data_IF_029353041283
#
_entry.id   IF_029353041283
#
_cell.length_a   1.000
_cell.length_b   1.000
_cell.length_c   1.000
_cell.angle_alpha   90.00
_cell.angle_beta   90.00
_cell.angle_gamma   90.00
#
_symmetry.space_group_name_H-M   'P 1'
#
loop_
_entity.id
_entity.type
_entity.pdbx_description
1 polymer ?
#
# COMPACT_ATOMS: atom_id res chain seq x y z
N UNK A 1 20.81 -6.64 8.42
CA UNK A 1 21.10 -5.19 7.89
C UNK A 1 20.67 -4.69 6.70
N UNK A 2 21.78 -5.15 5.85
CA UNK A 2 22.11 -5.24 4.39
C UNK A 2 20.61 -4.22 3.70
N UNK A 3 19.68 -5.67 4.16
CA UNK A 3 18.36 -4.97 3.29
C UNK A 3 17.80 -3.94 3.80
N UNK A 4 17.58 -3.59 4.98
CA UNK A 4 17.61 -2.41 5.64
C UNK A 4 18.19 -1.26 5.47
N UNK A 5 19.30 -1.22 5.16
CA UNK A 5 20.37 -0.06 5.24
C UNK A 5 20.34 0.26 3.22
N UNK A 6 19.97 -0.87 2.07
CA UNK A 6 19.24 -0.52 1.43
C UNK A 6 18.31 0.11 1.21
N UNK A 7 17.18 -0.25 1.28
CA UNK A 7 15.49 0.60 1.72
C UNK A 7 16.28 2.02 1.69
N UNK A 8 16.79 2.22 3.21
CA UNK A 8 17.00 3.46 3.68
C UNK A 8 18.08 4.60 2.56
N UNK A 9 18.91 3.92 2.19
CA UNK A 9 19.42 4.54 1.14
C UNK A 9 18.90 4.89 0.13
N UNK A 10 17.64 3.62 -0.52
CA UNK A 10 16.83 4.23 -2.03
C UNK A 10 15.88 5.25 -1.36
N UNK A 11 15.78 5.50 -0.25
CA UNK A 11 14.70 6.27 0.21
C UNK A 11 15.31 8.05 0.20
N UNK A 12 16.40 7.89 0.63
CA UNK A 12 17.04 8.90 1.00
C UNK A 12 17.94 9.28 -0.48
N UNK A 13 17.72 8.68 -1.41
CA UNK A 13 18.75 8.82 -2.55
C UNK A 13 17.64 9.82 -3.05
N UNK A 14 16.32 8.70 -3.36
CA UNK A 14 15.04 9.23 -4.03
C UNK A 14 14.47 10.55 -3.72
N UNK A 15 14.07 10.86 -2.41
CA UNK A 15 13.80 12.13 -2.00
C UNK A 15 14.91 13.41 -2.02
N UNK A 16 16.37 12.92 -1.89
CA UNK A 16 16.79 14.29 -2.75
C UNK A 16 17.22 14.57 -3.95
N UNK A 17 17.00 13.36 -4.39
CA UNK A 17 16.63 14.15 -6.10
C UNK A 17 14.82 14.46 -6.40
N UNK A 18 14.02 13.92 -5.61
CA UNK A 18 12.74 14.17 -6.06
C UNK A 18 12.68 15.65 -5.44
N UNK A 19 13.11 16.19 -4.31
CA UNK A 19 12.83 17.43 -3.28
C UNK A 19 11.91 17.37 -2.36
N UNK A 20 11.91 18.21 -2.04
CA UNK A 20 10.69 18.42 -0.47
C UNK A 20 9.30 18.35 -1.22
N UNK A 21 8.95 18.89 -1.84
CA UNK A 21 8.24 19.05 -1.97
C UNK A 21 6.90 17.67 -2.60
N UNK A 22 7.49 17.20 -3.67
CA UNK A 22 7.18 15.82 -3.94
C UNK A 22 7.38 14.60 -3.08
N UNK A 23 8.48 14.84 -2.02
CA UNK A 23 8.42 13.86 -0.48
C UNK A 23 7.45 14.40 0.19
N UNK A 24 6.69 15.31 0.24
CA UNK A 24 5.43 15.38 1.15
C UNK A 24 4.86 14.90 0.68
N UNK A 25 4.34 14.77 -0.50
CA UNK A 25 2.82 14.56 -1.09
C UNK A 25 3.25 12.76 -0.96
N UNK A 26 4.68 12.33 -1.67
CA UNK A 26 5.13 10.96 -1.14
C UNK A 26 4.45 10.29 0.30
N UNK A 27 4.72 11.08 0.77
CA UNK A 27 4.57 10.46 2.70
C UNK A 27 3.01 10.77 2.62
N UNK A 28 2.72 11.91 2.36
CA UNK A 28 1.09 12.06 2.59
C UNK A 28 0.37 10.64 2.02
N UNK A 29 0.74 10.29 1.00
CA UNK A 29 0.26 8.89 0.35
C UNK A 29 0.79 7.61 0.97
N UNK A 30 1.60 7.86 1.98
CA UNK A 30 1.78 6.74 2.60
C UNK A 30 0.93 6.37 3.82
N UNK A 31 0.54 7.22 4.51
CA UNK A 31 -0.66 7.99 5.73
C UNK A 31 -1.58 6.71 5.09
N UNK A 32 -2.17 7.55 3.78
CA UNK A 32 -3.09 6.88 3.22
C UNK A 32 -3.40 5.46 3.14
N UNK A 33 -2.01 5.31 2.86
CA UNK A 33 -1.89 3.51 2.20
C UNK A 33 -2.48 2.90 3.53
N UNK A 34 -1.69 3.57 4.57
CA UNK A 34 -1.41 2.86 6.50
C UNK A 34 -3.20 2.93 6.57
N UNK A 35 -3.76 3.71 6.52
CA UNK A 35 -4.98 4.02 6.14
C UNK A 35 -6.12 2.91 6.33
N UNK A 36 -5.75 2.84 5.13
CA UNK A 36 -6.70 1.87 3.98
C UNK A 36 -6.37 0.61 4.14
N UNK A 37 -5.43 0.24 4.47
CA UNK A 37 -5.00 -1.14 5.27
C UNK A 37 -5.27 -1.39 6.22
N UNK A 38 -5.46 -0.52 7.42
CA UNK A 38 -5.98 -0.86 8.59
C UNK A 38 -7.33 -1.33 8.35
N UNK A 39 -7.89 0.08 7.52
CA UNK A 39 -9.74 -0.32 7.86
C UNK A 39 -9.87 -1.71 6.56
N UNK A 40 -9.06 -2.15 6.14
CA UNK A 40 -9.53 -3.46 5.19
C UNK A 40 -8.99 -4.25 5.28
N UNK A 41 -7.65 -4.50 6.01
CA UNK A 41 -6.59 -5.84 6.03
C UNK A 41 -7.89 -7.21 6.60
N UNK A 42 -8.46 -7.03 7.43
CA UNK A 42 -9.55 -8.33 7.91
C UNK A 42 -10.28 -8.93 7.45
N UNK A 43 -10.81 -7.74 6.44
CA UNK A 43 -11.96 -8.15 5.68
C UNK A 43 -11.89 -9.10 4.62
N UNK A 44 -10.24 -8.56 3.76
CA UNK A 44 -9.38 -9.09 3.15
C UNK A 44 -8.82 -10.07 3.30
N UNK A 45 -8.36 -10.66 4.33
CA UNK A 45 -7.52 -11.48 5.13
C UNK A 45 -9.00 -12.36 4.89
N UNK A 46 -9.87 -12.51 5.89
CA UNK A 46 -11.36 -13.19 5.83
C UNK A 46 -11.99 -13.75 4.54
N UNK A 47 -11.51 -12.62 3.53
CA UNK A 47 -12.57 -13.19 2.40
C UNK A 47 -11.42 -13.84 1.26
N UNK A 48 -10.01 -13.54 0.99
CA UNK A 48 -9.27 -14.05 0.09
C UNK A 48 -7.94 -15.45 0.87
N UNK A 49 -7.70 -14.73 2.09
CA UNK A 49 -6.34 -15.53 2.49
C UNK A 49 -6.28 -16.77 3.35
N UNK A 50 -7.59 -16.98 4.15
CA UNK A 50 -7.80 -17.20 5.49
C UNK A 50 -7.72 -19.22 5.17
N UNK A 51 -7.80 -19.57 3.84
CA UNK A 51 -7.77 -20.71 3.62
C UNK A 51 -6.80 -21.26 2.53
N UNK A 52 -5.55 -20.06 2.25
CA UNK A 52 -4.65 -19.91 0.93
C UNK A 52 -3.35 -20.60 2.25
N UNK A 53 -3.57 -20.10 3.29
CA UNK A 53 -1.99 -19.78 4.03
C UNK A 53 -2.44 -20.76 5.11
N UNK A 54 -2.00 -22.00 5.07
CA UNK A 54 -1.83 -22.70 6.36
C UNK A 54 -1.24 -22.40 7.98
N UNK A 55 -1.51 -21.04 7.75
CA UNK A 55 -0.33 -20.15 8.66
C UNK A 55 -1.74 -19.57 9.95
N UNK A 56 -0.99 -19.52 11.19
CA UNK A 56 -1.59 -18.98 12.16
C UNK A 56 -2.71 -17.52 11.43
N UNK A 57 -3.99 -17.12 11.91
CA UNK A 57 -4.35 -16.14 11.92
C UNK A 57 -3.78 -14.41 11.87
N UNK A 58 -2.89 -14.50 12.58
CA UNK A 58 -1.99 -13.53 12.95
C UNK A 58 -1.19 -13.37 11.42
N UNK A 59 -0.22 -14.40 10.92
CA UNK A 59 0.79 -13.70 9.61
C UNK A 59 -0.64 -13.93 8.45
N UNK A 60 -1.39 -14.13 8.39
CA UNK A 60 -2.76 -14.06 7.72
C UNK A 60 -3.33 -12.47 7.34
N UNK A 61 -3.36 -12.09 8.65
CA UNK A 61 -3.67 -10.53 9.04
C UNK A 61 -2.44 -9.76 8.02
N UNK A 62 -1.44 -10.06 9.16
CA UNK A 62 -0.06 -9.09 8.62
C UNK A 62 -0.01 -9.13 7.22
N UNK A 63 0.26 -10.06 6.53
CA UNK A 63 0.25 -10.45 5.35
C UNK A 63 -0.70 -9.84 3.86
N UNK A 64 -2.20 -9.53 5.01
CA UNK A 64 -3.83 -8.60 4.41
C UNK A 64 -3.05 -7.30 4.21
N UNK A 65 -2.65 -6.80 5.80
CA UNK A 65 -2.45 -5.27 6.00
C UNK A 65 -0.91 -4.89 4.50
N UNK A 66 0.00 -5.94 4.81
CA UNK A 66 1.07 -5.50 4.15
C UNK A 66 0.75 -5.87 2.32
N UNK A 67 -0.27 -6.66 1.94
CA UNK A 67 -0.17 -6.86 0.53
C UNK A 67 -1.30 -5.25 0.22
N UNK A 68 -2.10 -5.07 1.06
CA UNK A 68 -3.07 -3.79 0.54
C UNK A 68 -2.27 -2.41 0.81
N UNK A 69 -0.94 -2.49 1.47
CA UNK A 69 -0.82 -1.30 1.79
C UNK A 69 0.26 -1.08 0.39
N UNK A 70 1.17 -2.09 0.12
CA UNK A 70 1.93 -2.52 -1.35
C UNK A 70 1.26 -1.97 -2.51
N UNK A 71 -0.15 -2.56 -2.45
CA UNK A 71 -0.94 -1.76 -3.54
C UNK A 71 -1.36 -0.91 -3.69
N UNK A 72 -1.82 0.03 -2.63
CA UNK A 72 -2.24 1.19 -2.10
C UNK A 72 -0.79 2.44 -3.14
N UNK A 73 0.90 1.62 -2.46
CA UNK A 73 1.41 2.39 -2.99
C UNK A 73 1.80 2.32 -4.66
N UNK A 74 1.73 1.15 -5.22
CA UNK A 74 2.11 1.21 -6.67
C UNK A 74 1.07 1.78 -6.97
N UNK A 75 -0.48 1.77 -6.90
CA UNK A 75 -1.49 2.55 -7.49
C UNK A 75 -1.00 4.43 -7.76
N UNK A 76 -0.18 4.35 -6.40
CA UNK A 76 0.38 6.27 -6.18
C UNK A 76 1.60 6.17 -7.24
N UNK A 77 2.33 5.28 -7.10
CA UNK A 77 3.46 4.97 -8.42
C UNK A 77 2.69 5.23 -9.99
N UNK A 78 1.78 4.36 -10.36
CA UNK A 78 1.53 4.98 -11.31
C UNK A 78 0.67 6.36 -11.91
N UNK A 79 -0.03 6.68 -10.59
CA UNK A 79 -0.97 8.35 -10.60
C UNK A 79 0.47 9.42 -10.70
N UNK A 80 1.44 9.23 -10.38
CA UNK A 80 2.72 9.69 -10.19
C UNK A 80 2.97 9.76 -11.88
N UNK A 81 3.24 8.59 -12.68
CA UNK A 81 3.68 8.51 -14.08
C UNK A 81 2.75 9.25 -15.07
N UNK A 82 1.38 9.11 -14.74
CA UNK A 82 0.96 9.91 -15.10
C UNK A 82 0.63 10.87 -15.15
N UNK A 83 0.55 11.95 -13.80
CA UNK A 83 0.29 13.74 -13.75
C UNK A 83 2.36 14.01 -14.26
N UNK A 84 2.82 13.25 -14.13
CA UNK A 84 4.07 14.08 -15.05
C UNK A 84 4.13 13.91 -16.54
N UNK A 85 3.58 12.65 -17.22
CA UNK A 85 3.08 12.78 -18.62
C UNK A 85 2.51 13.74 -19.03
N UNK A 86 1.51 14.12 -17.99
CA UNK A 86 0.82 15.20 -18.31
C UNK A 86 1.13 16.77 -18.51
N UNK A 87 2.83 16.80 -17.64
CA UNK A 87 3.47 17.97 -17.54
C UNK A 87 4.03 18.19 -18.60
N UNK A 88 4.97 16.98 -19.77
CA UNK A 88 5.58 16.83 -20.62
C UNK A 88 5.18 17.26 -22.26
N UNK A 89 4.50 18.14 -22.13
CA UNK A 89 4.48 18.67 -23.33
C UNK A 89 3.26 17.39 -24.82
N UNK A 90 2.74 16.24 -23.91
CA UNK A 90 1.94 15.07 -24.60
C UNK A 90 0.70 15.84 -24.48
N UNK A 91 -0.34 15.58 -25.36
CA UNK A 91 -2.00 16.04 -25.35
C UNK A 91 -2.43 15.45 -24.20
N UNK A 92 -3.04 16.25 -22.92
CA UNK A 92 -3.31 15.25 -22.02
C UNK A 92 -4.95 13.91 -22.04
N UNK A 93 -5.36 14.93 -23.18
CA UNK A 93 -6.50 13.98 -23.82
C UNK A 93 -6.19 12.72 -24.25
N UNK A 94 -4.89 12.32 -24.28
CA UNK A 94 -4.20 10.91 -25.02
C UNK A 94 -4.57 9.85 -23.52
N UNK A 95 -4.36 10.36 -22.28
CA UNK A 95 -4.58 9.98 -20.68
C UNK A 95 -6.21 9.65 -20.39
N UNK A 96 -7.12 10.14 -21.44
CA UNK A 96 -8.40 9.49 -21.32
C UNK A 96 -8.23 8.01 -21.54
N UNK A 97 -7.79 7.48 -22.55
CA UNK A 97 -7.56 5.58 -22.82
C UNK A 97 -6.88 5.16 -21.50
N UNK A 98 -5.76 5.27 -20.98
CA UNK A 98 -5.51 4.89 -20.13
C UNK A 98 -6.25 4.72 -18.55
N UNK A 99 -6.83 6.21 -17.97
CA UNK A 99 -7.90 6.39 -17.03
C UNK A 99 -9.06 5.38 -17.07
N UNK A 100 -9.49 5.48 -18.07
CA UNK A 100 -10.93 4.93 -18.50
C UNK A 100 -10.84 3.08 -18.52
N UNK A 101 -9.44 2.78 -18.74
CA UNK A 101 -8.94 1.86 -18.68
C UNK A 101 -8.88 1.34 -17.00
N UNK A 102 -8.72 1.98 -16.35
CA UNK A 102 -7.89 2.56 -14.46
C UNK A 102 -9.63 2.17 -14.47
N UNK A 103 -10.46 2.86 -14.57
CA UNK A 103 -11.98 2.95 -13.75
C UNK A 103 -12.80 1.70 -14.15
N UNK A 104 -12.62 1.28 -15.41
CA UNK A 104 -13.21 0.20 -15.89
C UNK A 104 -12.80 -0.93 -15.56
N UNK A 105 -11.72 -1.16 -14.93
CA UNK A 105 -10.98 -2.56 -14.81
C UNK A 105 -11.49 -2.47 -12.90
N UNK A 106 -11.32 -1.23 -12.12
CA UNK A 106 -11.69 -1.13 -11.24
C UNK A 106 -13.43 -1.91 -10.63
N UNK A 107 -13.95 -0.89 -11.50
CA UNK A 107 -15.64 -1.47 -11.97
C UNK A 107 -15.52 -3.06 -12.27
N UNK A 108 -14.91 -3.25 -12.67
CA UNK A 108 -15.11 -5.15 -12.99
C UNK A 108 -14.60 -5.73 -11.64
N UNK A 109 -13.59 -5.55 -11.03
CA UNK A 109 -13.21 -5.99 -9.99
C UNK A 109 -13.90 -5.83 -8.92
N UNK A 110 -14.70 -4.55 -8.76
CA UNK A 110 -15.71 -4.62 -7.68
C UNK A 110 -16.82 -5.42 -7.77
N UNK A 111 -17.00 -5.57 -9.35
CA UNK A 111 -18.70 -5.99 -9.65
C UNK A 111 -18.34 -7.92 -9.64
N UNK A 112 -17.24 -7.97 -9.67
CA UNK A 112 -16.29 -9.32 -9.53
C UNK A 112 -16.11 -10.03 -8.06
N UNK A 113 -15.91 -9.01 -7.39
CA UNK A 113 -15.99 -9.33 -6.17
C UNK A 113 -17.16 -9.37 -5.32
N UNK A 114 -18.29 -8.46 -5.66
CA UNK A 114 -19.43 -8.37 -4.93
C UNK A 114 -20.31 -9.79 -5.37
N UNK A 115 -19.94 -10.24 -6.85
CA UNK A 115 -20.40 -11.32 -7.26
C UNK A 115 -19.88 -12.81 -7.35
N UNK A 116 -18.98 -12.61 -6.98
CA UNK A 116 -17.91 -13.80 -6.41
C UNK A 116 -18.70 -15.24 -6.22
N UNK A 117 -19.48 -15.30 -5.57
CA UNK A 117 -20.34 -16.55 -4.97
C UNK A 117 -21.55 -17.03 -5.82
N UNK A 118 -21.43 -16.10 -7.14
CA UNK A 118 -22.02 -16.68 -8.53
C UNK A 118 -21.52 -17.41 -9.19
N UNK A 119 -20.10 -17.84 -8.95
CA UNK A 119 -19.24 -19.07 -9.78
C UNK A 119 -18.75 -19.45 -8.85
N UNK A 120 -18.55 -19.17 -7.71
CA UNK A 120 -17.89 -20.14 -6.46
C UNK A 120 -18.33 -21.16 -5.57
N UNK A 121 -19.63 -21.13 -6.02
CA UNK A 121 -21.12 -22.00 -5.38
C UNK A 121 -21.66 -22.81 -6.19
N UNK A 122 -21.45 -22.76 -7.53
CA UNK A 122 -21.20 -23.82 -8.60
C UNK A 122 -21.02 -25.06 -8.11
N UNK A 123 -21.59 -26.22 -8.21
CA UNK A 123 -21.44 -27.10 -8.05
C UNK A 123 -20.07 -27.74 -9.03
N UNK A 124 -20.04 -27.62 -9.51
CA UNK A 124 -18.65 -27.81 -10.57
C UNK A 124 -16.98 -27.32 -9.98
N UNK A 125 -17.04 -25.78 -9.81
CA UNK A 125 -15.77 -24.93 -8.41
C UNK A 125 -15.49 -26.32 -7.43
N UNK A 126 -16.73 -26.32 -6.43
CA UNK A 126 -16.76 -26.68 -5.83
C UNK A 126 -15.95 -28.16 -5.51
N UNK A 127 -17.04 -29.04 -6.40
CA UNK A 127 -16.04 -30.28 -6.44
C UNK A 127 -14.33 -30.42 -7.19
N UNK A 128 -14.17 -28.85 -8.06
CA UNK A 128 -12.53 -29.33 -8.54
C UNK A 128 -11.41 -28.63 -7.62
N UNK A 129 -12.12 -28.04 -6.66
CA UNK A 129 -11.49 -27.17 -5.59
C UNK A 129 -11.83 -27.10 -4.52
N UNK A 130 -11.39 -27.99 -3.22
CA UNK A 130 -11.83 -28.18 -1.78
C UNK A 130 -11.52 -27.13 -1.75
N UNK A 131 -10.69 -25.99 -1.93
CA UNK A 131 -10.22 -25.11 -0.46
C UNK A 131 -11.17 -23.80 -1.21
N UNK A 132 -11.48 -23.34 -0.13
CA UNK A 132 -12.53 -22.43 -0.14
C UNK A 132 -11.96 -21.33 -0.77
N UNK A 133 -10.80 -20.25 -0.05
CA UNK A 133 -10.24 -19.72 -0.62
C UNK A 133 -9.36 -19.30 -2.28
N UNK A 134 -8.68 -20.81 -2.31
CA UNK A 134 -8.47 -20.86 -3.83
C UNK A 134 -9.72 -21.03 -4.59
N UNK A 135 -11.12 -21.47 -4.39
CA UNK A 135 -12.22 -21.19 -5.16
C UNK A 135 -12.34 -19.76 -5.46
N UNK A 136 -12.50 -19.34 -4.14
CA UNK A 136 -13.08 -17.83 -4.14
C UNK A 136 -11.76 -16.59 -5.26
N UNK A 137 -11.10 -16.78 -4.99
CA UNK A 137 -9.51 -16.80 -5.71
C UNK A 137 -9.68 -16.74 -7.43
N UNK A 138 -9.71 -18.14 -7.89
CA UNK A 138 -9.88 -18.82 -9.15
C UNK A 138 -11.62 -17.94 -9.59
N UNK A 139 -12.39 -17.89 -8.81
CA UNK A 139 -13.50 -17.52 -9.28
C UNK A 139 -13.74 -15.84 -9.51
N UNK A 140 -12.96 -15.47 -8.71
CA UNK A 140 -13.05 -13.76 -9.30
C UNK A 140 -12.23 -13.35 -10.12
N UNK A 141 -10.73 -14.72 -10.41
CA UNK A 141 -10.16 -14.23 -11.51
C UNK A 141 -10.87 -14.89 -13.10
N UNK A 142 -11.70 -15.59 -12.89
CA UNK A 142 -12.88 -15.76 -14.00
C UNK A 142 -13.71 -14.72 -14.18
N UNK A 143 -14.48 -14.46 -13.30
CA UNK A 143 -15.68 -13.32 -13.17
C UNK A 143 -14.69 -12.67 -14.01
N UNK A 144 -13.90 -12.08 -13.56
CA UNK A 144 -12.86 -10.42 -13.43
C UNK A 144 -12.81 -10.92 -15.51
N UNK A 145 -11.76 -11.72 -15.70
CA UNK A 145 -11.73 -12.08 -17.43
C UNK A 145 -12.74 -12.23 -18.60
N UNK A 146 -14.33 -13.06 -17.48
CA UNK A 146 -15.55 -13.16 -18.33
C UNK A 146 -16.02 -11.07 -18.57
N UNK A 147 -15.73 -10.74 -17.56
CA UNK A 147 -16.40 -9.50 -17.30
C UNK A 147 -15.48 -8.21 -19.12
N UNK A 148 -14.32 -8.76 -19.00
CA UNK A 148 -13.41 -7.79 -19.26
C UNK A 148 -13.36 -8.20 -20.77
N UNK A 149 -13.39 -9.69 -21.22
CA UNK A 149 -13.79 -10.18 -22.53
C UNK A 149 -15.07 -9.30 -23.08
N UNK A 150 -16.03 -9.54 -21.93
CA UNK A 150 -17.73 -9.30 -22.61
C UNK A 150 -17.58 -7.71 -22.74
N UNK A 151 -16.78 -6.69 -22.09
CA UNK A 151 -17.00 -5.35 -22.39
C UNK A 151 -16.20 -5.03 -23.73
N UNK A 152 -15.09 -5.61 -23.71
CA UNK A 152 -14.25 -5.89 -25.09
C UNK A 152 -14.88 -6.08 -26.22
N UNK A 153 -15.66 -7.22 -26.17
CA UNK A 153 -16.34 -7.62 -27.17
C UNK A 153 -18.09 -6.62 -27.55
N UNK A 154 -18.31 -6.46 -26.13
CA UNK A 154 -19.40 -5.22 -26.16
C UNK A 154 -18.87 -4.04 -26.95
N UNK A 155 -17.82 -3.48 -26.91
CA UNK A 155 -17.21 -2.05 -27.44
C UNK A 155 -16.68 -2.26 -28.74
N UNK A 156 -16.71 -3.23 -29.21
CA UNK A 156 -16.27 -3.50 -30.87
C UNK A 156 -17.26 -3.67 -31.48
N UNK A 157 -18.49 -4.35 -30.71
CA UNK A 157 -19.97 -4.62 -31.59
C UNK A 157 -20.18 -2.73 -31.63
N UNK A 158 -20.53 -2.52 -30.41
CA UNK A 158 -20.81 -1.30 -30.48
C UNK A 158 -19.47 0.11 -31.24
N UNK A 159 -18.93 -0.16 -31.74
CA UNK A 159 -17.91 1.29 -31.93
C UNK A 159 -17.74 1.99 -31.06
N UNK A 160 -17.87 1.94 -29.30
CA UNK A 160 -17.34 2.40 -28.98
C UNK A 160 -15.80 2.97 -28.73
N UNK A 161 -15.70 4.21 -28.96
CA UNK A 161 -14.37 4.86 -28.91
C UNK A 161 -13.97 5.81 -27.69
N UNK A 162 -12.77 5.61 -27.03
CA UNK A 162 -13.10 6.63 -25.78
C UNK A 162 -12.40 7.88 -26.99
N UNK A 163 -13.24 8.37 -26.67
CA UNK A 163 -12.60 10.36 -27.06
C UNK A 163 -11.57 10.52 -26.50
N UNK A 164 -10.28 10.95 -27.60
CA UNK A 164 -9.48 11.72 -27.32
C UNK A 164 -9.13 13.01 -27.63
N UNK A 165 -9.88 13.60 -28.38
CA UNK A 165 -10.11 14.84 -28.82
C UNK A 165 -10.35 16.02 -27.67
N UNK A 166 -11.50 15.39 -26.67
CA UNK A 166 -12.31 16.16 -25.82
C UNK A 166 -11.64 16.60 -24.33
N UNK A 167 -11.58 17.45 -23.85
CA UNK A 167 -10.73 17.36 -22.28
C UNK A 167 -10.98 15.97 -21.36
N UNK A 168 -9.35 15.50 -21.17
CA UNK A 168 -9.49 14.69 -20.12
C UNK A 168 -10.68 14.79 -18.94
N UNK A 169 -11.04 12.93 -18.61
CA UNK A 169 -11.79 13.20 -17.57
C UNK A 169 -11.27 13.34 -16.47
N UNK A 170 -9.40 12.82 -16.32
CA UNK A 170 -8.93 13.19 -15.64
C UNK A 170 -8.14 14.39 -15.01
N UNK A 171 -8.51 15.53 -15.87
CA UNK A 171 -7.71 16.70 -16.21
C UNK A 171 -8.08 17.43 -14.72
N UNK A 172 -8.99 17.23 -13.97
CA UNK A 172 -9.37 18.22 -12.92
C UNK A 172 -8.08 17.22 -11.42
N UNK A 173 -8.02 15.93 -11.75
CA UNK A 173 -7.20 15.51 -10.97
C UNK A 173 -5.85 15.68 -11.01
N UNK A 174 -5.04 15.62 -12.21
CA UNK A 174 -4.01 15.96 -12.66
C UNK A 174 -3.64 17.72 -12.16
N UNK A 175 -4.52 18.64 -12.41
CA UNK A 175 -4.38 19.63 -12.19
C UNK A 175 -4.77 20.01 -10.50
N UNK A 176 -5.01 19.00 -9.90
CA UNK A 176 -5.45 19.35 -8.24
C UNK A 176 -3.91 18.83 -7.89
N UNK A 177 -3.02 17.77 -7.97
CA UNK A 177 -1.83 17.53 -7.93
C UNK A 177 -1.03 18.20 -8.37
N UNK A 178 -0.66 18.93 -9.63
CA UNK A 178 0.40 19.95 -10.00
C UNK A 178 -0.47 21.43 -9.56
N UNK A 179 -1.28 21.60 -9.02
CA UNK A 179 -1.80 22.79 -8.27
C UNK A 179 -1.06 22.52 -6.56
N UNK A 180 -1.14 21.22 -6.41
CA UNK A 180 -0.65 20.77 -5.01
C UNK A 180 0.65 21.01 -4.83
N UNK A 181 1.45 20.83 -5.97
CA UNK A 181 2.70 20.73 -6.11
C UNK A 181 3.25 21.78 -6.23
N UNK A 182 2.59 22.88 -7.24
CA UNK A 182 2.94 24.10 -7.59
C UNK A 182 3.04 24.88 -6.06
N UNK A 183 1.80 24.83 -5.42
CA UNK A 183 1.52 25.86 -3.93
C UNK A 183 2.52 25.15 -3.17
N UNK A 184 2.86 23.82 -2.64
CA UNK A 184 4.24 23.79 -2.17
C UNK A 184 5.13 24.51 -2.38
N UNK A 185 5.53 23.72 -3.74
CA UNK A 185 7.33 24.66 -4.36
C UNK A 185 7.46 26.31 -4.29
N UNK A 186 5.72 26.95 -3.96
CA UNK A 186 5.51 28.49 -3.56
C UNK A 186 5.99 28.78 -2.30
N UNK A 187 5.34 28.16 -1.31
CA UNK A 187 5.68 27.96 -0.07
C UNK A 187 7.25 27.77 0.34
N UNK A 188 7.58 26.27 -0.21
CA UNK A 188 8.82 26.12 -0.13
C UNK A 188 10.20 27.51 -0.36
N UNK A 189 9.79 27.77 -1.72
CA UNK A 189 10.88 28.99 -2.28
C UNK A 189 10.66 30.24 -1.23
N UNK A 190 8.88 30.61 -0.78
CA UNK A 190 9.15 31.75 0.22
C UNK A 190 9.66 31.56 1.63
N UNK A 191 10.24 30.70 2.16
CA UNK A 191 11.27 30.23 2.83
C UNK A 191 12.48 29.90 2.45
N UNK A 192 12.85 30.77 1.37
CA UNK A 192 14.15 30.43 1.03
C UNK A 192 14.87 28.63 1.08
N UNK A 193 14.28 27.50 1.40
CA UNK A 193 14.07 26.37 0.78
C UNK A 193 14.35 26.27 -0.75
N UNK A 194 15.11 26.49 -1.12
CA UNK A 194 15.78 26.65 -2.45
C UNK A 194 17.08 25.33 -3.19
N UNK A 195 16.99 24.80 -3.65
CA UNK A 195 18.74 24.39 -4.21
C UNK A 195 18.89 23.14 -3.42
N UNK A 196 19.91 23.18 -3.07
CA UNK A 196 20.66 22.33 -1.70
C UNK A 196 19.76 21.99 -0.88
N UNK A 197 18.86 22.83 -0.39
CA UNK A 197 18.44 22.98 0.93
C UNK A 197 17.26 21.98 0.55
N UNK A 198 16.49 22.63 -0.62
CA UNK A 198 14.87 21.57 -0.85
C UNK A 198 15.68 20.38 -1.32
N UNK A 199 16.55 20.09 -1.68
CA UNK A 199 17.09 18.08 -1.78
C UNK A 199 17.40 17.67 -0.10
N UNK A 200 18.40 18.58 0.29
CA UNK A 200 18.34 17.99 1.89
C UNK A 200 17.15 17.43 2.86
N UNK A 201 16.35 18.72 2.77
CA UNK A 201 15.07 18.40 3.10
C UNK A 201 14.49 17.04 2.55
N UNK A 202 14.34 17.16 1.05
CA UNK A 202 13.60 15.92 0.91
C UNK A 202 14.60 14.70 1.16
N UNK A 203 15.43 14.50 1.09
CA UNK A 203 16.44 13.29 1.82
C UNK A 203 16.14 13.07 3.33
N UNK A 204 15.91 14.03 4.23
CA UNK A 204 15.26 13.57 5.41
C UNK A 204 14.15 13.09 5.49
N UNK A 205 13.19 13.73 4.63
CA UNK A 205 11.61 12.91 4.78
C UNK A 205 11.87 11.84 3.91
N UNK A 206 12.45 11.68 3.09
CA UNK A 206 12.96 10.30 2.47
C UNK A 206 13.14 9.12 2.88
N UNK A 207 13.93 9.55 4.31
CA UNK A 207 14.54 8.74 5.21
C UNK A 207 13.46 8.23 6.58
N UNK A 208 12.51 9.33 6.65
CA UNK A 208 11.38 9.27 7.48
C UNK A 208 10.66 8.16 6.97
N UNK A 209 9.79 8.56 5.49
CA UNK A 209 9.18 7.27 4.52
C UNK A 209 10.05 6.21 4.76
N UNK A 210 11.16 5.95 4.24
CA UNK A 210 11.81 4.60 4.56
C UNK A 210 12.57 3.84 5.54
N UNK A 211 11.93 5.19 6.91
CA UNK A 211 11.68 4.12 8.14
C UNK A 211 10.29 3.86 8.36
N UNK A 212 9.56 4.17 8.14
CA UNK A 212 7.96 3.72 8.07
C UNK A 212 8.07 2.64 7.31
N UNK A 213 8.61 2.48 6.19
CA UNK A 213 8.29 1.58 5.42
C UNK A 213 9.04 0.10 6.32
N UNK A 214 10.26 0.43 6.48
CA UNK A 214 11.28 -0.52 7.22
C UNK A 214 10.49 -0.87 8.61
N UNK A 215 9.32 -0.20 9.58
CA UNK A 215 9.35 -0.46 10.25
C UNK A 215 7.41 -1.18 10.27
N UNK A 216 7.16 -0.90 9.43
CA UNK A 216 6.13 -1.58 9.05
C UNK A 216 6.33 -3.26 8.81
N UNK A 217 7.27 -3.16 7.51
CA UNK A 217 7.80 -4.38 7.12
C UNK A 217 8.21 -5.77 8.33
N UNK A 218 8.83 -4.64 9.23
CA UNK A 218 9.43 -5.13 10.43
C UNK A 218 8.19 -5.68 11.25
N UNK A 219 6.94 -5.17 11.72
CA UNK A 219 5.75 -5.54 12.48
C UNK A 219 5.15 -6.82 11.98
N UNK A 220 4.92 -6.81 10.48
CA UNK A 220 4.55 -7.81 9.44
C UNK A 220 5.61 -9.34 9.93
N UNK A 221 6.66 -8.98 9.52
CA UNK A 221 7.52 -10.03 9.93
C UNK A 221 7.70 -10.72 11.25
N UNK A 222 7.61 -9.72 12.56
CA UNK A 222 7.28 -9.95 13.86
C UNK A 222 6.28 -10.94 13.62
N UNK A 223 5.09 -10.75 13.09
CA UNK A 223 3.84 -11.65 13.22
C UNK A 223 3.72 -12.89 12.13
N UNK A 224 4.95 -13.51 11.80
CA UNK A 224 5.23 -14.41 11.55
C UNK A 224 5.90 -15.66 12.07
N UNK A 225 5.76 -16.52 12.77
CA UNK A 225 6.09 -17.53 13.92
C UNK A 225 7.31 -17.98 13.04
N UNK A 226 7.56 -18.65 11.79
CA UNK A 226 8.55 -18.87 11.29
C UNK A 226 10.26 -17.81 10.92
N UNK A 227 9.43 -16.31 11.03
CA UNK A 227 10.59 -15.47 10.76
C UNK A 227 11.33 -14.83 12.20
N UNK A 228 10.30 -15.41 13.34
CA UNK A 228 10.70 -14.58 14.68
C UNK A 228 11.65 -16.19 15.22
N UNK A 229 11.32 -17.15 14.66
CA UNK A 229 12.16 -18.65 14.87
C UNK A 229 13.47 -18.90 14.54
N UNK A 230 13.61 -17.62 13.37
CA UNK A 230 14.54 -17.98 12.91
C UNK A 230 15.88 -17.60 13.59
N UNK A 231 17.22 -18.11 13.15
CA UNK A 231 18.33 -17.15 13.92
C UNK A 231 18.89 -16.10 13.70
N UNK A 232 18.89 -15.98 11.86
CA UNK A 232 19.04 -14.71 11.63
C UNK A 232 18.53 -13.63 12.33
N UNK A 233 17.29 -13.65 12.48
CA UNK A 233 15.87 -12.51 12.73
C UNK A 233 16.83 -12.44 14.45
N UNK A 234 16.99 -13.33 15.48
CA UNK A 234 17.04 -12.92 16.45
C UNK A 234 18.47 -12.45 17.27
N UNK A 235 19.52 -12.99 16.50
CA UNK A 235 20.78 -12.43 16.50
C UNK A 235 21.14 -11.23 15.49
N UNK A 236 20.60 -10.74 15.01
CA UNK A 236 19.72 -9.34 14.27
C UNK A 236 21.16 -8.28 15.07
N UNK A 237 21.51 -7.53 14.66
CA UNK A 237 22.24 -5.98 15.08
C UNK A 237 22.41 -4.56 14.30
N UNK A 238 22.55 -4.18 14.52
CA UNK A 238 22.26 -2.93 13.52
C UNK A 238 21.18 -2.13 13.06
N UNK A 239 20.83 -1.38 12.26
CA UNK A 239 19.71 -0.73 11.66
C UNK A 239 18.90 -1.80 11.91
N UNK A 240 18.75 -3.17 11.49
CA UNK A 240 17.04 -3.56 11.64
C UNK A 240 17.11 -4.06 13.50
N UNK A 241 17.91 -4.26 14.14
CA UNK A 241 17.52 -4.56 15.56
C UNK A 241 16.85 -3.11 16.00
N UNK A 242 17.40 -1.78 15.74
CA UNK A 242 16.97 -0.77 16.52
C UNK A 242 15.63 -0.58 15.62
N UNK A 243 15.06 -1.19 14.79
CA UNK A 243 13.70 -0.96 14.37
C UNK A 243 13.16 -2.08 14.97
N UNK A 244 13.73 -3.60 15.07
CA UNK A 244 12.92 -4.24 15.87
C UNK A 244 12.81 -3.87 17.51
N UNK A 245 13.85 -3.32 17.98
CA UNK A 245 13.36 -2.43 19.21
C UNK A 245 12.58 -1.03 19.61
N UNK A 246 12.39 -0.45 18.32
CA UNK A 246 11.49 0.96 18.35
C UNK A 246 9.24 -0.10 17.67
N UNK A 247 9.78 -1.31 17.52
CA UNK A 247 8.78 -1.49 16.73
C UNK A 247 8.08 -2.60 18.83
N UNK A 248 8.80 -2.76 19.40
CA UNK A 248 8.43 -3.20 20.96
C UNK A 248 7.75 -1.78 21.43
N UNK A 249 8.48 -0.97 21.42
CA UNK A 249 8.06 0.51 22.13
C UNK A 249 6.42 0.78 21.49
N UNK A 250 6.20 0.92 20.55
CA UNK A 250 4.77 1.14 19.61
C UNK A 250 3.53 0.04 19.87
N UNK A 251 4.42 -1.41 19.79
CA UNK A 251 3.05 -2.70 20.17
C UNK A 251 2.34 -2.34 20.49
N UNK A 252 2.17 -1.89 22.21
CA UNK A 252 1.12 -1.33 23.04
C UNK A 252 0.16 -1.02 22.64
N UNK A 253 0.13 0.14 21.68
CA UNK A 253 -0.40 1.03 20.88
C UNK A 253 -1.12 0.35 19.86
N UNK A 254 -0.16 -0.23 19.26
CA UNK A 254 -0.98 -0.96 18.01
C UNK A 254 -1.55 -2.61 17.84
N UNK A 255 -1.53 -2.96 19.03
CA UNK A 255 -2.23 -4.27 19.17
C UNK A 255 -4.23 -3.65 19.89
N UNK A 256 -3.86 -2.51 20.17
CA UNK A 256 -5.47 -2.18 20.62
C UNK A 256 -6.32 -1.62 19.04
N UNK A 257 -5.52 -1.67 18.19
CA UNK A 257 -5.90 -1.70 16.73
C UNK A 257 -5.80 -2.80 15.35
N UNK A 258 -5.03 -3.31 15.65
CA UNK A 258 -4.20 -4.20 14.51
C UNK A 258 -4.26 -5.77 15.06
N UNK A 259 -4.92 -6.06 14.79
CA UNK A 259 -5.11 -7.81 15.02
C UNK A 259 -3.71 -8.82 15.53
N UNK A 260 -3.01 -8.52 14.01
CA UNK A 260 -1.93 -9.25 13.98
C UNK A 260 -0.74 -8.97 15.26
N UNK A 261 -0.67 -7.66 15.67
CA UNK A 261 0.35 -7.35 16.42
C UNK A 261 0.04 -7.30 18.07
N UNK A 262 0.69 -8.58 18.72
CA UNK A 262 0.44 -9.35 19.87
C UNK A 262 1.30 -8.83 20.39
N UNK A 263 1.57 -8.70 21.85
CA UNK A 263 2.04 -8.00 23.33
C UNK A 263 2.60 -9.58 23.41
N UNK A 264 3.89 -9.75 23.44
CA UNK A 264 4.81 -11.17 24.46
C UNK A 264 4.82 -10.42 25.77
N UNK A 265 4.75 -11.74 26.41
CA UNK A 265 4.31 -11.79 27.47
C UNK A 265 5.25 -10.77 28.47
N UNK A 266 6.01 -10.14 27.89
CA UNK A 266 7.72 -9.03 28.42
C UNK A 266 7.41 -8.05 28.16
N UNK A 267 6.41 -7.99 27.13
CA UNK A 267 6.06 -6.51 26.94
C UNK A 267 4.85 -5.86 27.84
N UNK A 268 4.31 -6.76 28.50
CA UNK A 268 3.18 -6.36 29.72
C UNK A 268 3.82 -5.34 30.46
N UNK A 269 5.19 -5.70 30.99
CA UNK A 269 5.73 -5.59 32.39
C UNK A 269 5.87 -4.53 32.77
N UNK A 270 6.39 -3.33 31.54
CA UNK A 270 6.46 -1.95 31.46
C UNK A 270 5.31 -1.32 32.26
N UNK A 271 4.16 -1.40 31.47
CA UNK A 271 3.00 -0.76 31.93
C UNK A 271 2.50 -0.44 33.11
N UNK A 272 2.76 -2.10 33.82
CA UNK A 272 2.55 -2.54 35.27
C UNK A 272 3.59 -1.47 36.04
N UNK A 273 4.29 -1.14 35.88
CA UNK A 273 5.41 -1.19 36.69
C UNK A 273 5.12 0.47 36.53
N UNK A 274 5.01 1.38 35.71
CA UNK A 274 4.51 3.05 35.58
C UNK A 274 3.15 2.95 36.12
N UNK A 275 2.21 2.19 36.01
CA UNK A 275 1.11 2.51 36.82
C UNK A 275 0.98 2.21 38.47
N UNK A 276 1.69 1.65 39.27
CA UNK A 276 2.67 1.57 40.30
C UNK A 276 3.01 2.89 41.05
N UNK A 277 4.69 3.40 40.18
CA UNK A 277 5.77 4.14 40.63
C UNK A 277 4.41 5.22 40.29
N UNK A 278 3.31 5.84 39.83
CA UNK A 278 2.66 6.87 39.74
C UNK A 278 1.35 7.14 40.51
N UNK A 279 1.18 6.09 41.17
CA UNK A 279 0.66 5.64 42.09
C UNK A 279 0.90 5.62 43.98
N UNK A 280 2.34 5.78 43.96
CA UNK A 280 3.10 6.62 45.30
C UNK A 280 3.40 8.25 45.17
#
# INVERSE_FOLDING_TARGET
DWVTLIILIVFVVRGFVQGLAKEVISFIFVIFAIVIAWLYYETFAKTFLNSWISSDNQSIYALSFGGIFLSIWLVKKGLYRIASASSSNQNPNELNRPFANIVISLLIATISFNYLGMISDLNTFDSLIANESLRNFVSFIVLFAILTLALLALSKILNIKIDTENPSLMAPAYEGILRSLSTLDVLINARNIVGLKNKFFGAILGLFKGGTFVLIAVLILQSMSWVTQNHAWVETTGALRTFQDWSVDIKPVLSKHLLFVELEPGDVVVEFIESEILKE
#
